data_IF_681281241505
#
_entry.id   IF_681281241505
#
_cell.length_a   1.000
_cell.length_b   1.000
_cell.length_c   1.000
_cell.angle_alpha   90.00
_cell.angle_beta   90.00
_cell.angle_gamma   90.00
#
_symmetry.space_group_name_H-M   'P 1'
#
loop_
_entity.id
_entity.type
_entity.pdbx_description
1 polymer ?
#
# COMPACT_ATOMS: atom_id res chain seq x y z
N UNK A 1 -8.87 -8.40 6.04
CA UNK A 1 -8.54 -6.90 6.31
C UNK A 1 -7.14 -6.97 6.42
N UNK A 2 -6.14 -5.75 5.72
CA UNK A 2 -5.00 -5.60 6.07
C UNK A 2 -4.84 -5.04 7.39
N UNK A 3 -3.63 -5.62 7.94
CA UNK A 3 -2.61 -5.96 7.39
C UNK A 3 -2.68 -7.49 7.48
N UNK A 4 -3.06 -8.33 7.79
CA UNK A 4 -3.61 -10.03 8.27
C UNK A 4 -3.49 -10.88 6.56
N UNK A 5 -3.79 -9.63 5.49
CA UNK A 5 -3.41 -10.65 4.23
C UNK A 5 -2.21 -10.15 3.43
N UNK A 6 -1.27 -9.71 4.58
CA UNK A 6 0.42 -9.56 4.26
C UNK A 6 1.40 -11.02 4.10
N UNK A 7 2.02 -11.61 3.22
CA UNK A 7 2.52 -12.89 3.32
C UNK A 7 3.23 -12.52 4.62
N UNK A 8 4.70 -11.78 5.23
CA UNK A 8 5.17 -11.94 6.19
C UNK A 8 4.39 -12.38 7.46
N UNK A 9 2.82 -11.86 7.42
CA UNK A 9 1.65 -12.00 8.81
C UNK A 9 1.63 -13.60 8.44
N UNK A 10 1.21 -14.01 7.24
CA UNK A 10 0.42 -15.52 6.97
C UNK A 10 1.91 -16.32 7.39
N UNK A 11 3.25 -16.07 7.04
CA UNK A 11 4.13 -16.92 7.62
C UNK A 11 4.63 -17.05 8.82
N UNK A 12 4.29 -15.60 9.20
CA UNK A 12 4.57 -15.66 10.83
C UNK A 12 3.19 -16.48 12.01
N UNK A 13 2.19 -16.47 11.01
CA UNK A 13 1.21 -17.42 12.14
C UNK A 13 1.07 -18.87 11.25
N UNK A 14 1.56 -19.13 10.44
CA UNK A 14 1.46 -20.60 9.86
C UNK A 14 2.72 -20.97 10.35
N UNK A 15 3.51 -20.97 9.64
CA UNK A 15 5.23 -21.38 9.98
C UNK A 15 6.48 -20.19 10.43
N UNK A 16 6.68 -19.71 11.61
CA UNK A 16 7.50 -18.51 12.24
C UNK A 16 9.03 -19.11 12.01
N UNK A 17 9.34 -17.97 11.20
CA UNK A 17 10.85 -18.35 10.65
C UNK A 17 11.35 -18.27 12.00
N UNK A 18 12.43 -19.16 12.18
CA UNK A 18 13.30 -19.00 14.12
C UNK A 18 14.35 -19.03 13.42
N UNK A 19 14.97 -18.86 12.54
CA UNK A 19 16.45 -18.96 12.19
C UNK A 19 16.65 -18.54 11.27
N UNK A 20 17.86 -17.64 10.94
CA UNK A 20 18.33 -16.92 10.00
C UNK A 20 18.49 -17.59 8.45
N UNK A 21 18.86 -18.73 8.57
CA UNK A 21 18.64 -19.37 8.03
C UNK A 21 17.18 -20.24 6.99
N UNK A 22 16.46 -20.08 8.34
CA UNK A 22 14.77 -20.61 7.34
C UNK A 22 14.42 -19.62 6.16
N UNK A 23 14.00 -20.39 5.03
CA UNK A 23 13.80 -19.80 4.15
C UNK A 23 12.23 -20.23 3.74
N UNK A 24 11.25 -19.13 3.24
CA UNK A 24 10.09 -19.83 2.93
C UNK A 24 9.75 -18.87 1.88
N UNK A 25 8.94 -19.57 1.18
CA UNK A 25 8.76 -19.12 -0.42
C UNK A 25 6.98 -19.32 -0.45
N UNK A 26 6.64 -18.03 -1.14
CA UNK A 26 4.80 -18.04 -1.03
C UNK A 26 5.08 -17.44 -3.13
N UNK A 27 3.86 -17.90 -3.20
CA UNK A 27 3.44 -17.96 -5.00
C UNK A 27 1.88 -17.35 -4.48
N UNK A 28 1.79 -16.22 -5.72
CA UNK A 28 -0.02 -15.96 -5.72
C UNK A 28 -0.74 -17.03 -6.58
N UNK A 29 -1.83 -16.95 -6.14
CA UNK A 29 -3.17 -17.91 -6.62
C UNK A 29 -3.10 -17.84 -8.03
N UNK A 30 -2.91 -16.87 -8.72
CA UNK A 30 -3.02 -16.31 -10.21
C UNK A 30 -1.20 -17.26 -10.84
N UNK A 31 -0.53 -17.08 -10.35
CA UNK A 31 0.68 -18.10 -10.48
C UNK A 31 0.79 -19.18 -10.54
N UNK A 32 0.33 -19.78 -9.56
CA UNK A 32 -0.01 -21.46 -9.38
C UNK A 32 -1.20 -21.49 -10.64
N UNK A 33 -2.10 -20.85 -10.86
CA UNK A 33 -3.16 -21.11 -11.80
C UNK A 33 -2.18 -21.53 -13.83
N UNK A 34 -1.33 -20.20 -13.24
CA UNK A 34 -0.63 -20.04 -14.56
C UNK A 34 0.56 -21.02 -14.83
N UNK A 35 0.79 -21.46 -13.83
CA UNK A 35 1.68 -22.52 -13.71
C UNK A 35 0.77 -24.13 -13.75
N UNK A 36 -0.40 -24.27 -13.47
CA UNK A 36 -1.27 -25.12 -13.73
C UNK A 36 -1.57 -25.41 -15.39
N UNK A 37 -1.92 -24.10 -15.47
CA UNK A 37 -2.17 -23.83 -17.52
C UNK A 37 -1.14 -24.10 -18.36
N UNK A 38 0.12 -23.70 -18.09
CA UNK A 38 1.05 -24.05 -18.57
C UNK A 38 1.21 -25.75 -19.03
N UNK A 39 1.33 -26.65 -17.60
CA UNK A 39 1.87 -28.25 -18.02
C UNK A 39 -0.15 -28.54 -18.93
N UNK A 40 -0.91 -28.19 -18.47
CA UNK A 40 -2.44 -28.70 -18.97
C UNK A 40 -2.16 -28.26 -20.87
N UNK A 41 -1.41 -26.96 -21.10
CA UNK A 41 -1.74 -26.35 -22.57
C UNK A 41 -0.75 -26.49 -23.54
N UNK A 42 0.31 -28.03 -23.06
CA UNK A 42 1.49 -28.24 -23.22
C UNK A 42 2.83 -27.19 -23.77
N UNK A 43 3.02 -26.37 -22.52
CA UNK A 43 4.03 -25.47 -22.55
C UNK A 43 3.41 -24.51 -23.18
N UNK A 44 2.23 -23.62 -23.44
CA UNK A 44 1.62 -22.32 -23.72
C UNK A 44 1.49 -21.42 -22.96
N UNK A 45 2.23 -20.49 -22.51
CA UNK A 45 2.11 -19.81 -21.15
C UNK A 45 0.81 -18.67 -21.41
N UNK A 46 0.03 -18.76 -20.44
CA UNK A 46 -1.08 -17.96 -20.18
C UNK A 46 -1.28 -16.27 -19.90
N UNK A 47 -0.96 -15.50 -21.07
CA UNK A 47 -0.28 -14.10 -20.93
C UNK A 47 -1.75 -12.95 -20.14
N UNK A 48 -2.47 -13.52 -19.74
CA UNK A 48 -3.22 -12.74 -19.43
C UNK A 48 -3.19 -12.67 -17.43
N UNK A 49 -3.84 -11.92 -17.19
CA UNK A 49 -4.32 -11.64 -15.74
C UNK A 49 -5.65 -10.87 -15.11
N UNK A 50 -5.82 -11.42 -14.04
CA UNK A 50 -7.14 -10.73 -13.41
C UNK A 50 -6.85 -9.69 -12.37
N UNK A 51 -7.18 -8.14 -12.67
CA UNK A 51 -6.90 -7.58 -12.24
C UNK A 51 -7.96 -6.74 -11.38
N UNK A 52 -7.93 -6.18 -10.22
CA UNK A 52 -8.96 -5.21 -9.63
C UNK A 52 -8.71 -4.08 -10.21
N UNK A 53 -9.56 -3.16 -10.79
CA UNK A 53 -9.53 -1.72 -11.07
C UNK A 53 -10.53 -1.16 -9.65
N UNK A 54 -9.43 -0.03 -8.94
CA UNK A 54 -10.59 0.54 -7.76
C UNK A 54 -9.74 2.20 -7.09
N UNK A 55 -10.24 2.26 -6.10
CA UNK A 55 -10.56 4.05 -5.89
C UNK A 55 -11.10 5.02 -6.10
N UNK A 56 -11.61 5.86 -5.32
CA UNK A 56 -11.96 7.05 -5.06
C UNK A 56 -12.21 8.20 -6.41
N UNK A 57 -10.84 8.06 -7.31
CA UNK A 57 -10.74 8.37 -8.05
C UNK A 57 -11.59 7.60 -9.84
N UNK A 58 -12.59 6.51 -9.25
CA UNK A 58 -13.23 6.12 -10.42
C UNK A 58 -14.71 6.05 -10.24
N UNK A 59 -15.54 6.13 -11.04
CA UNK A 59 -16.89 6.27 -10.67
C UNK A 59 -17.58 4.81 -10.82
N UNK A 60 -16.88 3.70 -11.33
CA UNK A 60 -16.96 2.14 -11.50
C UNK A 60 -16.21 1.26 -11.30
N UNK A 61 -15.55 0.91 -9.80
CA UNK A 61 -14.36 0.04 -9.62
C UNK A 61 -15.34 -1.53 -10.11
N UNK A 62 -13.96 -2.02 -11.09
CA UNK A 62 -14.35 -3.52 -11.24
C UNK A 62 -13.39 -4.52 -11.46
N UNK A 63 -13.63 -5.58 -12.08
CA UNK A 63 -12.46 -6.62 -12.34
C UNK A 63 -12.34 -6.59 -13.46
N UNK A 64 -10.64 -6.31 -13.88
CA UNK A 64 -10.42 -6.73 -15.46
C UNK A 64 -9.59 -7.61 -15.79
N UNK A 65 -9.73 -8.43 -17.36
CA UNK A 65 -8.42 -9.00 -17.55
C UNK A 65 -7.51 -8.64 -18.21
N UNK A 66 -6.64 -8.60 -18.04
CA UNK A 66 -5.28 -8.02 -19.06
C UNK A 66 -4.83 -8.57 -19.67
N UNK A 67 -3.84 -8.23 -20.94
CA UNK A 67 -2.77 -8.60 -21.22
C UNK A 67 -1.46 -8.73 -20.04
N UNK A 68 -0.63 -8.96 -19.67
CA UNK A 68 0.49 -8.83 -18.57
C UNK A 68 1.67 -7.74 -19.69
N UNK A 69 1.90 -6.76 -19.24
CA UNK A 69 2.81 -5.92 -19.77
C UNK A 69 1.67 -4.17 -20.87
N UNK A 70 0.28 -4.60 -20.42
CA UNK A 70 -0.25 -3.66 -20.84
C UNK A 70 -0.49 -2.07 -20.34
N UNK A 71 0.00 -1.59 -20.99
CA UNK A 71 -0.20 0.17 -20.53
C UNK A 71 -1.22 0.57 -19.73
N UNK A 72 -1.22 1.15 -18.67
CA UNK A 72 -2.06 1.40 -18.08
C UNK A 72 -3.24 2.61 -18.70
N UNK A 73 -2.88 3.33 -19.59
CA UNK A 73 -3.31 4.15 -20.30
C UNK A 73 -4.73 3.72 -20.91
N UNK A 74 -4.15 2.10 -21.82
CA UNK A 74 -4.95 1.33 -22.22
C UNK A 74 -6.08 0.33 -21.61
N UNK A 75 -5.72 0.36 -20.34
CA UNK A 75 -6.64 -0.41 -19.12
C UNK A 75 -7.39 1.02 -18.59
N UNK A 76 -7.45 1.77 -18.44
CA UNK A 76 -7.85 2.98 -18.24
C UNK A 76 -8.89 3.58 -19.09
N UNK A 77 -8.40 3.25 -20.02
CA UNK A 77 -9.13 3.89 -21.47
C UNK A 77 -10.71 3.44 -21.29
N UNK A 78 -11.49 2.39 -20.63
CA UNK A 78 -12.26 1.97 -20.62
C UNK A 78 -13.28 2.86 -19.34
N UNK A 79 -12.65 3.52 -18.99
CA UNK A 79 -13.21 3.57 -17.27
C UNK A 79 -13.41 5.05 -17.43
N UNK A 80 -14.00 5.65 -16.60
CA UNK A 80 -14.42 7.36 -16.32
C UNK A 80 -13.46 7.55 -14.82
N UNK A 81 -12.36 8.75 -15.32
CA UNK A 81 -11.68 8.95 -14.25
C UNK A 81 -11.84 10.59 -13.95
N UNK A 82 -11.46 10.69 -12.59
CA UNK A 82 -12.10 11.94 -11.88
C UNK A 82 -10.35 12.50 -12.17
N UNK A 83 -10.41 13.95 -12.72
CA UNK A 83 -9.54 14.65 -13.03
C UNK A 83 -8.84 14.81 -11.53
N UNK A 84 -7.39 15.24 -11.85
CA UNK A 84 -6.47 15.01 -10.40
C UNK A 84 -6.41 14.05 -9.52
N UNK A 85 -6.17 12.53 -10.65
CA UNK A 85 -6.37 11.45 -9.24
C UNK A 85 -4.43 11.01 -9.70
N UNK A 86 -3.88 9.99 -8.81
CA UNK A 86 -3.00 9.76 -8.88
C UNK A 86 -3.07 7.88 -8.91
N UNK A 87 -2.12 7.67 -10.15
CA UNK A 87 -2.24 6.05 -10.62
C UNK A 87 -1.24 5.38 -9.25
N UNK A 88 -1.69 4.61 -8.56
CA UNK A 88 -0.80 3.53 -8.20
C UNK A 88 -1.18 1.92 -8.62
N UNK A 89 0.19 1.24 -8.65
CA UNK A 89 0.27 -0.06 -9.01
C UNK A 89 0.18 -0.86 -7.44
N UNK A 90 -1.16 -1.34 -7.41
CA UNK A 90 -0.59 -2.05 -5.83
C UNK A 90 -2.16 -1.46 -5.14
N UNK A 91 -2.35 -1.22 -3.84
CA UNK A 91 -2.93 -0.76 -2.98
C UNK A 91 -2.18 0.36 -2.56
N UNK A 92 -3.51 1.03 -1.61
CA UNK A 92 -3.14 2.44 -1.46
C UNK A 92 -1.79 2.22 -0.24
N UNK A 93 -1.92 1.22 0.49
CA UNK A 93 -0.98 1.27 1.87
C UNK A 93 0.39 0.61 1.14
N UNK A 94 0.65 -0.08 0.33
CA UNK A 94 1.94 -0.92 -0.24
C UNK A 94 2.49 -0.49 -1.55
N UNK A 95 1.40 -0.64 -2.71
CA UNK A 95 1.36 0.16 -4.23
C UNK A 95 2.29 1.44 -3.85
N UNK A 96 2.53 1.43 -5.28
CA UNK A 96 3.51 2.71 -5.49
C UNK A 96 2.85 3.05 -7.17
N UNK A 97 3.36 4.96 -7.11
CA UNK A 97 2.70 5.47 -7.83
C UNK A 97 3.22 5.14 -9.23
N UNK A 98 2.55 5.55 -10.37
CA UNK A 98 2.85 5.06 -11.66
C UNK A 98 2.34 5.43 -12.60
N UNK A 99 2.93 6.26 -13.77
CA UNK A 99 2.56 7.14 -14.83
C UNK A 99 1.23 6.20 -15.70
N UNK A 100 1.39 7.13 -16.71
CA UNK A 100 -0.17 6.52 -17.83
C UNK A 100 0.92 5.82 -18.59
N UNK A 101 1.99 6.21 -18.91
CA UNK A 101 2.48 5.26 -19.88
C UNK A 101 2.88 4.03 -19.40
N UNK A 102 3.53 4.00 -18.31
CA UNK A 102 3.84 2.55 -17.33
C UNK A 102 2.68 1.50 -17.29
N UNK A 103 3.46 0.10 -17.34
CA UNK A 103 3.03 -1.02 -16.90
C UNK A 103 2.57 -1.45 -15.26
N UNK A 104 2.09 -1.96 -15.14
CA UNK A 104 1.49 -2.56 -13.66
C UNK A 104 2.55 -2.99 -13.03
N UNK A 105 3.02 -3.38 -12.02
CA UNK A 105 3.96 -4.20 -11.07
C UNK A 105 3.63 -5.97 -11.21
N UNK A 106 3.97 -6.37 -11.62
CA UNK A 106 4.06 -7.85 -11.87
C UNK A 106 3.44 -9.08 -10.72
N UNK A 107 3.71 -8.14 -9.63
CA UNK A 107 3.22 -8.71 -8.46
C UNK A 107 2.04 -7.91 -7.54
N UNK A 108 1.64 -6.63 -8.63
CA UNK A 108 0.45 -6.41 -8.31
C UNK A 108 -0.91 -6.67 -8.85
N UNK A 109 -2.11 -7.41 -8.09
CA UNK A 109 -3.29 -7.69 -8.89
C UNK A 109 -4.25 -6.46 -8.69
N UNK A 110 -4.20 -5.13 -8.15
CA UNK A 110 -4.80 -4.17 -8.16
C UNK A 110 -4.01 -2.69 -8.65
N UNK A 111 -4.75 -2.12 -9.41
CA UNK A 111 -4.50 -1.10 -9.87
C UNK A 111 -5.71 -0.18 -9.31
N UNK A 112 -5.46 1.25 -8.70
CA UNK A 112 -5.59 2.32 -7.25
C UNK A 112 -5.77 3.31 -7.75
N UNK A 113 -6.90 3.96 -8.46
CA UNK A 113 -6.65 5.39 -8.57
C UNK A 113 -7.39 6.48 -7.23
N UNK A 114 -6.81 7.18 -7.07
CA UNK A 114 -6.39 7.80 -5.51
C UNK A 114 -6.32 9.61 -6.13
N UNK A 115 -7.54 10.32 -5.31
CA UNK A 115 -7.73 11.54 -5.32
C UNK A 115 -6.49 12.39 -4.83
N UNK A 116 -6.10 12.96 -5.53
CA UNK A 116 -5.01 14.13 -5.11
C UNK A 116 -5.61 15.09 -4.31
N UNK A 117 -6.59 15.02 -3.64
CA UNK A 117 -7.27 16.60 -3.25
C UNK A 117 -6.42 16.85 -1.86
N UNK A 118 -5.81 17.67 -1.97
CA UNK A 118 -5.16 18.60 -1.28
C UNK A 118 -6.52 19.55 -0.80
N UNK A 119 -7.25 19.37 -0.22
CA UNK A 119 -8.00 20.73 0.46
C UNK A 119 -7.47 21.11 1.69
N UNK A 120 -6.56 22.05 1.59
CA UNK A 120 -6.23 22.70 2.92
C UNK A 120 -7.46 23.14 3.56
N UNK A 121 -7.44 22.94 4.83
CA UNK A 121 -8.34 23.45 5.78
C UNK A 121 -7.79 24.84 6.48
N UNK A 122 -7.91 25.94 5.98
CA UNK A 122 -8.17 27.38 6.77
C UNK A 122 -8.63 27.32 8.00
N UNK A 123 -7.56 27.25 8.86
CA UNK A 123 -7.60 26.95 10.35
C UNK A 123 -8.19 25.56 10.87
N UNK A 124 -7.80 24.73 10.08
CA UNK A 124 -8.13 23.14 10.23
C UNK A 124 -7.59 22.52 11.50
N UNK A 125 -6.47 23.42 12.62
CA UNK A 125 -6.59 22.95 13.70
C UNK A 125 -7.66 23.41 15.04
N UNK A 126 -9.00 24.33 14.54
CA UNK A 126 -9.90 24.54 15.04
C UNK A 126 -10.67 23.69 14.60
N UNK A 127 -10.86 23.26 13.20
CA UNK A 127 -12.03 22.32 12.99
C UNK A 127 -12.49 21.43 13.89
N UNK A 128 -13.96 21.18 14.34
CA UNK A 128 -14.09 20.16 14.95
C UNK A 128 -14.01 18.77 14.44
N UNK A 129 -13.88 18.59 12.74
CA UNK A 129 -13.39 17.12 12.05
C UNK A 129 -14.56 16.30 11.86
N UNK A 130 -16.01 17.37 11.57
CA UNK A 130 -16.77 16.26 11.23
C UNK A 130 -16.56 15.35 10.16
N UNK A 131 -15.74 15.47 9.40
CA UNK A 131 -15.26 14.59 8.16
C UNK A 131 -13.92 14.64 8.08
N UNK A 132 -13.34 14.47 9.75
CA UNK A 132 -11.93 13.90 9.74
C UNK A 132 -11.67 12.45 10.53
N UNK A 133 -10.75 12.04 9.80
CA UNK A 133 -10.30 10.63 10.48
C UNK A 133 -9.23 10.55 11.36
N UNK A 134 -9.53 10.23 12.52
CA UNK A 134 -8.20 10.07 13.48
C UNK A 134 -7.97 8.58 14.16
N UNK A 135 -6.67 8.70 14.61
CA UNK A 135 -7.02 7.27 15.26
C UNK A 135 -7.18 7.44 17.20
N UNK A 136 -7.08 8.95 17.40
CA UNK A 136 -7.70 9.59 19.08
C UNK A 136 -8.47 9.54 19.14
N UNK A 137 -9.41 9.51 18.30
CA UNK A 137 -10.66 10.08 18.42
C UNK A 137 -11.32 11.06 19.02
N UNK A 138 -10.41 12.51 18.73
CA UNK A 138 -10.51 13.65 18.97
C UNK A 138 -11.20 14.52 18.42
N UNK A 139 -11.70 13.99 17.21
CA UNK A 139 -13.02 14.58 16.67
C UNK A 139 -14.21 14.26 16.95
N UNK A 140 -14.98 14.82 16.35
CA UNK A 140 -16.56 14.56 16.46
C UNK A 140 -17.39 13.81 15.33
N UNK A 141 -16.14 13.62 14.16
CA UNK A 141 -16.56 11.90 13.29
C UNK A 141 -16.98 10.92 14.14
N UNK A 142 -16.04 10.80 15.09
CA UNK A 142 -15.77 9.62 16.23
C UNK A 142 -16.83 9.14 16.51
N UNK A 143 -17.97 9.91 16.63
CA UNK A 143 -19.14 9.97 17.31
C UNK A 143 -20.03 9.10 16.28
N UNK A 144 -20.19 9.52 15.00
CA UNK A 144 -21.15 9.63 14.20
C UNK A 144 -20.76 7.64 13.53
N UNK A 145 -21.42 7.05 13.91
CA UNK A 145 -21.56 5.70 13.44
C UNK A 145 -21.80 5.41 11.99
N UNK A 146 -20.78 4.70 10.84
CA UNK A 146 -21.28 4.11 9.61
C UNK A 146 -20.44 5.54 8.36
N UNK A 147 -19.37 6.25 8.83
CA UNK A 147 -19.27 7.64 8.22
C UNK A 147 -18.11 7.14 7.30
N UNK A 148 -18.57 7.78 5.97
CA UNK A 148 -17.46 6.84 4.99
C UNK A 148 -16.28 7.97 5.15
N UNK A 149 -15.12 8.15 5.02
CA UNK A 149 -13.78 9.20 4.70
C UNK A 149 -13.50 8.88 3.44
N UNK A 150 -13.18 9.68 2.75
CA UNK A 150 -12.42 9.49 1.07
C UNK A 150 -10.67 8.75 1.66
N UNK A 151 -10.30 8.13 0.97
CA UNK A 151 -8.99 7.91 0.95
C UNK A 151 -8.48 8.83 -0.42
N UNK A 152 -7.69 10.20 0.21
CA UNK A 152 -6.93 11.03 -0.43
C UNK A 152 -5.27 10.83 -0.29
N UNK A 153 -4.13 11.18 -0.53
CA UNK A 153 -3.18 10.60 -0.70
C UNK A 153 -2.39 11.86 0.27
N UNK A 154 -3.47 13.28 0.88
CA UNK A 154 -2.91 14.57 1.48
C UNK A 154 -2.39 13.90 2.51
N UNK A 155 -1.05 14.33 3.25
CA UNK A 155 -0.42 14.33 4.43
C UNK A 155 -0.95 15.69 5.19
N UNK A 156 -2.12 15.12 6.09
CA UNK A 156 -2.62 16.00 6.83
C UNK A 156 -1.31 16.21 8.29
N UNK A 157 -0.62 17.30 7.87
CA UNK A 157 0.45 17.89 8.60
C UNK A 157 2.05 18.11 8.45
N UNK A 158 2.38 17.93 8.70
CA UNK A 158 3.89 17.90 8.56
C UNK A 158 4.88 16.34 8.86
N UNK A 159 6.17 16.59 8.37
CA UNK A 159 6.63 15.47 8.93
C UNK A 159 7.00 15.23 10.14
N UNK A 160 7.37 14.55 10.86
CA UNK A 160 7.24 14.20 12.68
C UNK A 160 8.64 12.97 12.98
N UNK A 161 9.31 13.49 13.77
CA UNK A 161 10.40 12.20 14.08
C UNK A 161 9.82 11.18 14.14
N UNK A 162 10.07 10.08 13.95
CA UNK A 162 9.49 8.76 14.95
C UNK A 162 10.33 8.85 16.75
N UNK A 163 8.87 8.71 17.48
CA UNK A 163 9.24 8.29 18.94
C UNK A 163 8.89 6.72 19.16
N UNK A 164 9.99 6.53 19.64
CA UNK A 164 9.46 4.95 20.83
C UNK A 164 8.51 5.26 21.35
N UNK A 165 7.00 5.18 21.25
CA UNK A 165 6.32 5.14 22.31
C UNK A 165 5.76 3.69 22.60
N UNK A 166 6.38 2.73 21.92
CA UNK A 166 5.73 1.45 21.82
C UNK A 166 4.69 1.08 21.49
N UNK A 167 4.10 2.29 20.50
CA UNK A 167 2.40 2.64 19.76
C UNK A 167 2.76 1.25 18.61
N UNK A 168 3.49 0.89 18.01
CA UNK A 168 3.47 0.13 16.57
C UNK A 168 3.78 -1.31 17.35
N UNK A 169 4.17 -1.68 18.21
CA UNK A 169 3.86 -3.13 19.40
C UNK A 169 2.39 -3.68 19.74
N UNK A 170 1.09 -2.78 19.43
CA UNK A 170 -0.02 -2.69 19.56
C UNK A 170 -1.02 -2.62 18.42
N UNK A 171 -0.09 -2.32 17.19
CA UNK A 171 -1.02 -2.52 16.09
C UNK A 171 -0.35 -3.63 15.06
N UNK A 172 0.71 -3.97 15.36
CA UNK A 172 1.55 -5.10 14.66
C UNK A 172 1.07 -6.71 15.12
N UNK A 173 -0.13 -6.84 14.19
CA UNK A 173 -0.10 -8.22 14.42
C UNK A 173 0.63 -9.81 14.38
N UNK A 174 2.15 -9.11 14.96
CA UNK A 174 3.11 -10.21 14.79
C UNK A 174 3.90 -10.23 16.36
N UNK A 175 4.64 -11.18 16.67
CA UNK A 175 5.47 -11.11 17.96
C UNK A 175 6.82 -10.38 17.86
N UNK A 176 6.91 -9.60 17.40
CA UNK A 176 8.40 -8.33 17.03
C UNK A 176 8.38 -7.43 17.91
N UNK A 177 9.25 -6.44 17.81
CA UNK A 177 9.28 -5.50 18.38
C UNK A 177 9.97 -4.50 17.08
N UNK A 178 8.34 -3.48 16.55
CA UNK A 178 8.61 -2.93 15.44
C UNK A 178 9.50 -1.69 15.69
N UNK A 179 9.43 -1.51 16.83
CA UNK A 179 9.84 -0.10 16.96
C UNK A 179 11.72 0.13 16.99
N UNK A 180 12.13 -0.88 17.77
CA UNK A 180 13.73 -1.36 16.75
C UNK A 180 14.00 -1.33 15.64
N UNK A 181 13.55 -1.30 14.44
CA UNK A 181 13.30 -1.95 13.41
C UNK A 181 13.06 -0.93 12.08
N UNK A 182 12.10 0.20 13.04
CA UNK A 182 11.55 1.39 12.14
C UNK A 182 12.45 2.50 12.31
N UNK A 183 13.05 2.62 14.19
CA UNK A 183 14.23 3.88 14.58
C UNK A 183 15.01 3.21 13.76
N UNK A 184 15.63 4.20 13.32
CA UNK A 184 17.55 4.27 12.45
C UNK A 184 18.31 4.45 13.66
N UNK A 185 19.34 3.86 13.83
CA UNK A 185 20.10 3.87 15.07
C UNK A 185 20.35 5.36 15.00
N UNK A 186 20.39 5.14 16.50
CA UNK A 186 20.77 7.20 16.52
C UNK A 186 22.21 7.47 16.67
N UNK A 187 22.65 8.37 15.06
CA UNK A 187 23.55 8.71 14.73
C UNK A 187 24.58 9.47 16.12
N UNK A 188 24.73 9.25 16.88
CA UNK A 188 25.27 9.71 17.91
C UNK A 188 26.25 10.64 17.15
N UNK A 189 26.01 11.89 17.71
CA UNK A 189 26.61 13.19 17.04
C UNK A 189 28.11 13.11 17.28
N UNK A 190 28.90 12.09 16.96
CA UNK A 190 30.91 12.35 16.97
C UNK A 190 31.08 11.07 16.24
N UNK A 191 30.63 10.28 15.29
CA UNK A 191 30.87 8.96 14.61
C UNK A 191 31.44 9.97 13.02
N UNK A 192 30.96 11.70 12.63
CA UNK A 192 31.79 12.16 11.57
C UNK A 192 33.49 12.25 11.77
N UNK A 193 34.09 11.37 12.10
CA UNK A 193 35.52 11.51 11.84
C UNK A 193 35.89 11.41 10.59
N UNK A 194 36.12 13.28 10.15
CA UNK A 194 37.33 13.41 9.38
C UNK A 194 37.72 12.25 8.55
N UNK A 195 37.68 11.74 7.48
CA UNK A 195 38.54 11.75 6.14
C UNK A 195 38.14 12.65 5.17
N UNK A 196 38.71 13.83 5.80
CA UNK A 196 39.82 14.59 4.28
C UNK A 196 41.06 14.04 4.13
N UNK A 197 41.51 13.98 3.09
CA UNK A 197 42.45 13.70 2.85
C UNK A 197 42.90 13.01 1.20
N UNK A 198 43.56 14.67 0.39
CA UNK A 198 44.24 14.19 -0.68
C UNK A 198 43.07 13.77 -2.25
#
# INVERSE_FOLDING_TARGET
PHPSGNVGIHIHKIDPIKDKNDIAWYINPQDVADIGSFFNTKGVLYNKRNIAVSGEGLEDPSYSTIYKDTPVQDILSYYRIEDNSSIISGDILSGFIIDFNSSMSRYHDTLTLCLNSVKRRFIGWLDPGFNALTSSRTFISSFIPNLKFESTMALNGSRRSIIPFGFWEHVLPMQILPTFLITPEPSFPGANGSSGLN
#
